data_IF_617011219835
#
_entry.id   IF_617011219835
#
_cell.length_a   1.000
_cell.length_b   1.000
_cell.length_c   1.000
_cell.angle_alpha   90.00
_cell.angle_beta   90.00
_cell.angle_gamma   90.00
#
_symmetry.space_group_name_H-M   'P 1'
#
loop_
_entity.id
_entity.type
_entity.pdbx_description
1 polymer ?
#
# COMPACT_ATOMS: atom_id res chain seq x y z
N UNK A 1 30.64 26.89 6.92
CA UNK A 1 29.35 26.46 5.93
C UNK A 1 28.91 25.00 6.95
N UNK A 2 28.21 24.82 7.71
CA UNK A 2 26.99 23.98 8.11
C UNK A 2 25.57 24.21 8.43
N UNK A 3 25.33 23.40 7.44
CA UNK A 3 23.68 23.62 7.23
C UNK A 3 23.58 22.62 8.00
N UNK A 4 22.75 23.43 9.25
CA UNK A 4 21.99 22.24 10.05
C UNK A 4 20.39 21.60 9.44
N UNK A 5 20.71 20.50 9.00
CA UNK A 5 19.45 20.16 8.43
C UNK A 5 18.47 19.91 9.52
N UNK A 6 17.46 20.90 9.64
CA UNK A 6 16.41 20.89 10.67
C UNK A 6 15.62 19.44 9.95
N UNK A 7 15.38 18.71 10.96
CA UNK A 7 15.28 17.52 10.84
C UNK A 7 13.54 17.56 11.34
N UNK A 8 13.04 18.64 11.28
CA UNK A 8 11.11 18.57 12.17
C UNK A 8 10.53 17.62 10.75
N UNK A 9 10.15 16.88 11.24
CA UNK A 9 9.06 15.85 10.52
C UNK A 9 8.08 16.59 10.85
N UNK A 10 7.43 17.42 9.73
CA UNK A 10 6.31 18.32 9.91
C UNK A 10 5.19 16.72 9.91
N UNK A 11 4.33 16.94 11.40
CA UNK A 11 3.28 16.04 11.66
C UNK A 11 1.96 16.35 10.83
N UNK A 12 1.97 16.45 9.59
CA UNK A 12 0.60 16.47 9.35
C UNK A 12 -0.48 15.78 10.21
N UNK A 13 -0.87 16.34 11.13
CA UNK A 13 -2.43 16.47 11.81
C UNK A 13 -3.46 16.03 10.91
N UNK A 14 -3.98 14.57 9.93
CA UNK A 14 -4.53 14.19 9.12
C UNK A 14 -5.00 13.10 10.04
N UNK A 15 -6.38 13.64 11.01
CA UNK A 15 -7.85 12.84 11.24
C UNK A 15 -7.43 12.07 9.86
N UNK A 16 -7.61 10.12 10.25
CA UNK A 16 -7.82 9.30 8.99
C UNK A 16 -6.82 9.27 7.88
N UNK A 17 -5.99 8.50 8.03
CA UNK A 17 -4.88 8.48 7.31
C UNK A 17 -5.73 7.55 5.83
N UNK A 18 -6.74 7.60 5.76
CA UNK A 18 -7.92 7.35 4.45
C UNK A 18 -8.98 7.78 4.37
N UNK A 19 -9.15 9.32 4.69
CA UNK A 19 -10.08 10.19 4.52
C UNK A 19 -9.41 11.56 3.59
N UNK A 20 -7.93 10.87 2.97
CA UNK A 20 -7.47 11.83 2.29
C UNK A 20 -8.27 12.12 0.79
N UNK A 21 -8.56 13.17 -0.53
CA UNK A 21 -8.92 13.04 -1.12
C UNK A 21 -8.01 12.36 -2.37
N UNK A 22 -6.95 11.94 -1.93
CA UNK A 22 -6.03 11.29 -2.80
C UNK A 22 -6.34 9.66 -2.70
N UNK A 23 -6.85 9.29 -1.56
CA UNK A 23 -7.32 7.96 -1.52
C UNK A 23 -8.60 7.87 -2.50
N UNK A 24 -9.71 8.65 -2.44
CA UNK A 24 -10.65 8.53 -3.39
C UNK A 24 -10.56 8.99 -4.66
N UNK A 25 -9.67 9.67 -5.18
CA UNK A 25 -9.39 9.60 -6.86
C UNK A 25 -8.17 7.78 -7.31
N UNK A 26 -7.51 7.38 -6.65
CA UNK A 26 -6.92 6.25 -6.76
C UNK A 26 -7.70 5.16 -7.02
N UNK A 27 -9.37 5.15 -5.70
CA UNK A 27 -10.00 4.20 -5.77
C UNK A 27 -10.98 4.43 -7.25
N UNK A 28 -11.38 5.78 -7.39
CA UNK A 28 -12.33 5.84 -8.78
C UNK A 28 -11.46 5.60 -9.88
N UNK A 29 -9.90 5.62 -10.17
CA UNK A 29 -8.90 5.23 -11.31
C UNK A 29 -9.01 3.36 -10.99
N UNK A 30 -9.03 2.80 -10.42
CA UNK A 30 -8.87 1.43 -10.27
C UNK A 30 -10.59 0.47 -9.90
N UNK A 31 -11.43 1.58 -9.98
CA UNK A 31 -12.95 1.43 -10.43
C UNK A 31 -12.87 1.55 -11.90
N UNK A 32 -12.52 2.81 -12.44
CA UNK A 32 -12.36 2.89 -14.03
C UNK A 32 -11.32 1.77 -14.97
N UNK A 33 -10.65 1.16 -13.97
CA UNK A 33 -9.63 -0.26 -14.65
C UNK A 33 -10.39 -1.54 -14.78
N UNK A 34 -11.56 -2.08 -13.44
CA UNK A 34 -12.28 -2.38 -13.50
C UNK A 34 -13.36 -2.30 -14.87
N UNK A 35 -13.98 -1.04 -14.72
CA UNK A 35 -14.58 -1.38 -15.87
C UNK A 35 -14.30 -1.55 -17.46
N UNK A 36 -12.65 -0.86 -17.20
CA UNK A 36 -11.48 -1.55 -19.16
C UNK A 36 -11.86 -3.07 -19.05
N UNK A 37 -11.46 -3.04 -17.81
CA UNK A 37 -11.21 -4.99 -18.02
C UNK A 37 -12.81 -5.95 -18.11
N UNK A 38 -13.84 -5.45 -17.99
CA UNK A 38 -15.35 -5.47 -18.11
C UNK A 38 -15.06 -5.62 -19.88
N UNK A 39 -15.35 -4.33 -20.03
CA UNK A 39 -14.91 -4.16 -21.60
C UNK A 39 -13.74 -5.08 -22.60
N UNK A 40 -12.87 -4.90 -22.31
CA UNK A 40 -12.17 -5.96 -22.68
C UNK A 40 -12.43 -7.95 -22.85
N UNK A 41 -13.61 -8.03 -21.73
CA UNK A 41 -13.78 -9.11 -21.66
C UNK A 41 -14.54 -9.34 -22.90
N UNK A 42 -15.89 -8.21 -22.86
CA UNK A 42 -16.45 -8.62 -23.67
C UNK A 42 -16.45 -8.37 -25.44
N UNK A 43 -15.60 -7.73 -25.81
CA UNK A 43 -14.47 -7.65 -27.09
C UNK A 43 -13.98 -9.04 -27.48
N UNK A 44 -13.06 -8.93 -26.09
CA UNK A 44 -12.56 -10.88 -26.68
C UNK A 44 -13.77 -11.77 -26.66
N UNK A 45 -14.49 -11.64 -26.28
CA UNK A 45 -15.91 -12.61 -26.22
C UNK A 45 -16.86 -12.34 -27.78
N UNK A 46 -16.84 -11.15 -28.31
CA UNK A 46 -17.05 -11.04 -29.98
C UNK A 46 -15.94 -11.17 -30.86
N UNK A 47 -14.81 -10.91 -30.31
CA UNK A 47 -14.00 -11.65 -31.16
C UNK A 47 -14.15 -12.82 -31.36
N UNK A 48 -14.14 -14.47 -30.45
CA UNK A 48 -14.34 -15.35 -30.65
C UNK A 48 -15.76 -15.66 -30.85
N UNK A 49 -16.88 -14.78 -31.50
CA UNK A 49 -17.32 -14.75 -32.25
C UNK A 49 -17.31 -14.78 -33.57
N UNK A 50 -16.20 -14.29 -33.87
CA UNK A 50 -15.93 -14.34 -35.39
C UNK A 50 -15.01 -15.26 -35.86
N UNK A 51 -14.67 -16.26 -34.89
CA UNK A 51 -13.85 -17.46 -34.63
C UNK A 51 -14.33 -18.73 -35.82
N UNK A 52 -15.31 -18.48 -35.88
CA UNK A 52 -16.64 -19.70 -35.80
C UNK A 52 -15.90 -20.71 -37.34
N UNK A 53 -16.03 -21.80 -36.98
CA UNK A 53 -15.54 -22.55 -38.15
C UNK A 53 -15.65 -22.20 -39.85
N UNK A 54 -14.82 -21.60 -40.29
CA UNK A 54 -14.52 -21.28 -41.49
C UNK A 54 -15.17 -22.13 -42.18
N UNK A 55 -16.36 -22.39 -43.73
CA UNK A 55 -16.44 -22.83 -44.56
C UNK A 55 -17.05 -21.27 -45.38
N UNK A 56 -16.65 -20.39 -45.72
CA UNK A 56 -16.75 -18.97 -46.46
C UNK A 56 -15.88 -18.27 -45.86
N UNK A 57 -15.09 -17.69 -47.30
CA UNK A 57 -14.22 -16.60 -47.86
C UNK A 57 -14.90 -15.64 -47.12
N UNK A 58 -15.11 -14.99 -46.00
CA UNK A 58 -16.27 -13.75 -45.93
C UNK A 58 -15.34 -12.84 -45.15
N UNK A 59 -14.68 -12.13 -46.10
CA UNK A 59 -13.79 -10.95 -45.78
C UNK A 59 -14.46 -10.04 -44.45
N UNK A 60 -15.38 -9.76 -45.07
CA UNK A 60 -16.27 -9.10 -43.58
C UNK A 60 -15.81 -9.35 -42.52
N UNK A 61 -16.37 -10.93 -42.29
CA UNK A 61 -15.74 -11.34 -41.22
C UNK A 61 -14.48 -11.50 -40.36
N UNK A 62 -13.73 -11.74 -41.48
CA UNK A 62 -11.92 -11.43 -41.33
C UNK A 62 -11.76 -9.89 -40.58
N UNK A 63 -12.45 -8.84 -41.41
CA UNK A 63 -12.02 -7.82 -40.68
C UNK A 63 -12.62 -7.64 -39.30
N UNK A 64 -14.03 -8.00 -39.07
CA UNK A 64 -14.37 -7.63 -38.01
C UNK A 64 -13.91 -8.49 -36.65
N UNK A 65 -13.14 -9.49 -37.11
CA UNK A 65 -12.19 -10.02 -35.83
C UNK A 65 -10.86 -9.18 -36.08
N UNK A 66 -10.04 -9.01 -36.92
CA UNK A 66 -9.13 -8.40 -36.76
C UNK A 66 -9.24 -6.97 -36.36
N UNK A 67 -10.58 -6.00 -36.31
CA UNK A 67 -11.33 -4.82 -35.92
C UNK A 67 -11.33 -5.07 -34.17
N UNK A 68 -12.16 -6.30 -33.73
CA UNK A 68 -12.17 -6.16 -32.12
C UNK A 68 -11.03 -6.78 -31.72
N UNK A 69 -9.82 -7.26 -32.46
CA UNK A 69 -9.13 -7.90 -31.77
C UNK A 69 -8.13 -6.75 -31.64
N UNK A 70 -7.88 -6.16 -32.41
CA UNK A 70 -7.37 -4.55 -31.97
C UNK A 70 -7.57 -4.03 -31.30
N UNK A 71 -8.72 -3.49 -30.99
CA UNK A 71 -9.54 -3.22 -29.81
C UNK A 71 -9.63 -4.17 -28.64
N UNK A 72 -9.47 -5.26 -28.08
CA UNK A 72 -9.25 -5.71 -27.33
C UNK A 72 -7.57 -5.60 -26.76
N UNK A 73 -6.13 -5.66 -28.14
CA UNK A 73 -5.17 -5.28 -27.13
C UNK A 73 -5.30 -4.20 -26.93
N UNK A 74 -5.85 -2.88 -27.38
CA UNK A 74 -5.71 -1.71 -27.06
C UNK A 74 -6.14 -1.68 -25.40
N UNK A 75 -7.74 -2.10 -25.24
CA UNK A 75 -7.60 -2.19 -23.95
C UNK A 75 -6.95 -2.69 -22.89
N UNK A 76 -6.27 -4.40 -23.46
CA UNK A 76 -5.63 -4.68 -22.44
C UNK A 76 -3.91 -3.33 -22.21
N UNK A 77 -3.76 -2.60 -23.29
CA UNK A 77 -2.57 -2.02 -23.38
C UNK A 77 -3.06 -0.86 -22.46
N UNK A 78 -3.76 -0.26 -22.19
CA UNK A 78 -4.80 0.56 -21.37
C UNK A 78 -5.11 0.73 -19.92
N UNK A 79 -5.16 -1.08 -19.56
CA UNK A 79 -5.06 -1.46 -18.47
C UNK A 79 -3.71 -1.54 -17.62
N UNK A 80 -3.16 -1.84 -18.58
CA UNK A 80 -1.70 -2.09 -18.11
C UNK A 80 -0.91 -1.16 -17.64
N UNK A 81 -1.01 -0.10 -18.67
CA UNK A 81 -1.04 1.32 -18.43
C UNK A 81 -0.89 1.87 -17.03
N UNK A 82 -2.48 1.93 -17.04
CA UNK A 82 -3.13 2.59 -15.37
C UNK A 82 -2.94 2.00 -14.07
N UNK A 83 -3.00 -0.01 -14.34
CA UNK A 83 -2.53 -0.59 -13.22
C UNK A 83 -1.39 -0.15 -12.69
N UNK A 84 0.15 -0.27 -13.96
CA UNK A 84 1.21 0.00 -13.64
C UNK A 84 1.77 1.32 -13.03
N UNK A 85 0.78 2.71 -12.92
CA UNK A 85 0.65 3.73 -12.47
C UNK A 85 0.45 3.57 -11.32
N UNK A 86 -0.23 2.66 -11.02
CA UNK A 86 -0.83 2.69 -9.31
C UNK A 86 0.15 0.98 -8.70
N UNK A 87 0.77 0.63 -9.46
CA UNK A 87 1.75 -0.54 -9.03
C UNK A 87 2.35 -0.14 -7.44
N UNK A 88 2.62 1.05 -7.39
CA UNK A 88 3.01 1.75 -6.20
C UNK A 88 2.42 1.67 -4.63
N UNK A 89 1.15 2.00 -5.21
CA UNK A 89 0.15 1.81 -3.99
C UNK A 89 0.18 0.47 -3.64
N UNK A 90 0.04 -0.54 -4.12
CA UNK A 90 0.34 -2.23 -4.11
C UNK A 90 1.26 -2.72 -3.16
N UNK A 91 2.62 -2.09 -3.56
CA UNK A 91 3.91 -2.10 -2.78
C UNK A 91 3.54 -1.44 -1.69
N UNK A 92 3.25 -0.54 -1.15
CA UNK A 92 2.57 -0.06 -0.11
C UNK A 92 1.76 -0.80 0.78
N UNK A 93 0.43 -0.99 0.12
CA UNK A 93 -0.22 -2.28 0.89
C UNK A 93 0.72 -3.50 0.68
N UNK A 94 2.39 -4.17 0.48
CA UNK A 94 3.32 -5.05 1.72
C UNK A 94 2.75 -4.43 2.87
N UNK A 95 1.68 -5.44 3.51
CA UNK A 95 1.93 -5.03 4.91
C UNK A 95 3.32 -4.55 6.12
N UNK A 96 4.35 -4.97 5.91
CA UNK A 96 5.93 -4.35 6.51
C UNK A 96 6.94 -4.24 5.46
N UNK A 97 7.01 -3.15 4.59
CA UNK A 97 7.91 -2.92 3.57
C UNK A 97 8.88 -1.67 4.15
N UNK A 98 7.74 -0.83 4.88
CA UNK A 98 8.38 0.71 4.86
C UNK A 98 7.69 1.12 6.23
N UNK A 99 6.63 0.29 7.10
CA UNK A 99 6.04 0.03 8.23
C UNK A 99 7.29 0.95 9.32
N UNK A 100 6.96 2.11 9.58
CA UNK A 100 7.88 2.43 10.95
C UNK A 100 7.45 1.90 12.68
N UNK A 101 5.67 1.38 11.85
CA UNK A 101 5.15 0.73 12.97
C UNK A 101 6.22 -0.07 14.05
N UNK A 102 6.73 -1.17 13.30
CA UNK A 102 7.86 -1.91 14.15
C UNK A 102 8.77 -1.49 15.00
N UNK A 103 9.44 -0.07 14.26
CA UNK A 103 10.41 0.64 14.85
C UNK A 103 9.99 1.24 16.27
N UNK A 104 8.45 2.24 16.23
CA UNK A 104 8.01 2.52 16.38
C UNK A 104 7.29 2.34 17.99
N UNK A 105 6.96 0.46 17.72
CA UNK A 105 6.63 -0.37 18.56
C UNK A 105 7.91 -0.68 19.81
N UNK A 106 8.94 -1.37 19.06
CA UNK A 106 9.89 -1.43 19.83
C UNK A 106 10.27 -0.27 20.47
N UNK A 107 10.64 0.73 19.87
CA UNK A 107 10.87 2.53 21.01
C UNK A 107 9.50 1.95 22.21
N UNK A 108 8.52 2.50 21.70
CA UNK A 108 7.49 2.36 23.08
C UNK A 108 7.70 1.42 24.04
N UNK A 109 8.07 0.08 23.68
CA UNK A 109 8.13 -1.29 24.58
C UNK A 109 9.36 -1.42 25.37
N UNK A 110 10.82 -0.84 24.40
CA UNK A 110 11.76 -0.22 25.12
C UNK A 110 11.91 0.63 25.89
N UNK A 111 10.69 2.16 26.44
CA UNK A 111 10.78 3.01 26.77
C UNK A 111 9.84 2.11 28.17
N UNK A 112 8.99 1.30 28.03
CA UNK A 112 7.61 1.14 29.03
C UNK A 112 8.99 -0.43 29.90
N UNK A 113 9.62 -0.51 29.11
CA UNK A 113 10.58 -2.03 29.96
C UNK A 113 11.36 -0.97 30.59
N UNK A 114 12.32 0.11 30.45
CA UNK A 114 13.07 1.08 31.35
C UNK A 114 12.49 1.87 32.29
N UNK A 115 10.96 2.39 32.02
CA UNK A 115 10.66 2.27 33.25
C UNK A 115 10.16 1.74 34.66
N UNK A 116 9.71 0.07 33.86
CA UNK A 116 9.66 -0.73 34.85
C UNK A 116 10.79 -1.02 35.80
N UNK A 117 12.25 -1.12 34.92
CA UNK A 117 13.25 -1.21 35.84
C UNK A 117 13.79 -0.28 36.58
N UNK A 118 13.34 1.14 36.09
CA UNK A 118 13.47 2.33 37.19
C UNK A 118 12.87 2.43 38.58
N UNK A 119 11.03 2.16 38.61
CA UNK A 119 10.26 1.53 39.41
C UNK A 119 11.46 0.58 40.56
N UNK A 120 11.68 -0.39 39.44
CA UNK A 120 12.00 -1.47 40.66
C UNK A 120 13.15 -0.85 41.72
N UNK A 121 14.58 -0.19 41.06
CA UNK A 121 15.63 -0.30 41.31
C UNK A 121 14.90 1.34 42.14
N UNK A 122 14.19 1.85 42.13
CA UNK A 122 13.30 2.98 43.30
C UNK A 122 13.12 2.56 44.23
N UNK A 123 12.31 1.21 44.04
CA UNK A 123 11.63 0.16 45.19
C UNK A 123 12.84 -0.04 46.00
N UNK A 124 13.99 -0.94 45.60
CA UNK A 124 15.25 -1.54 46.06
C UNK A 124 16.27 -0.34 47.10
N UNK A 125 16.10 0.97 46.15
CA UNK A 125 16.86 1.74 46.74
C UNK A 125 16.12 2.18 48.19
N UNK A 126 14.60 2.73 48.27
CA UNK A 126 14.28 2.95 49.47
C UNK A 126 14.13 1.69 50.38
N UNK A 127 14.01 0.55 50.15
CA UNK A 127 14.27 -1.24 50.61
C UNK A 127 15.09 -0.75 51.79
N UNK A 128 16.71 -0.63 50.73
CA UNK A 128 17.80 -0.66 51.48
C UNK A 128 18.21 0.50 52.56
N UNK A 129 17.55 1.99 52.34
CA UNK A 129 17.57 3.08 52.67
C UNK A 129 17.00 3.12 54.42
N UNK A 130 15.66 2.07 53.88
CA UNK A 130 14.70 2.43 55.25
C UNK A 130 14.96 0.88 56.18
N UNK A 131 16.10 -0.50 55.54
CA UNK A 131 16.21 -1.46 56.21
C UNK A 131 18.09 -2.06 56.91
N UNK A 132 18.16 -0.94 55.98
CA UNK A 132 20.06 -0.33 56.23
C UNK A 132 20.56 0.59 56.67
N UNK A 133 20.34 0.25 57.86
CA UNK A 133 20.65 1.27 58.71
C UNK A 133 22.80 0.87 58.75
N UNK A 134 23.01 2.23 58.91
CA UNK A 134 24.60 2.17 59.04
C UNK A 134 25.15 1.53 60.42
N UNK A 135 25.66 0.52 60.12
CA UNK A 135 26.10 -0.38 61.57
C UNK A 135 27.30 1.01 61.68
N UNK A 136 26.89 1.52 62.80
CA UNK A 136 28.01 2.45 63.56
C UNK A 136 29.46 1.59 64.04
N UNK A 137 30.83 1.97 63.69
CA UNK A 137 31.59 1.69 64.11
C UNK A 137 32.07 2.86 64.45
#
# INVERSE_FOLDING_TARGET
MEAELDGRVHFSESSEPWAGPRHAAVLQSLSSVEQNLIAALRTAATAMNHVTPRTSADENSTMAFNKATTEFLQLVKEIHTELAGHIHLVSDYRTYGRSTYGAEKDMALSRDKVKVVLEQLQSMSRYLDENLAPEES
#
